data_IF_643696924824
#
_entry.id   IF_643696924824
#
_cell.length_a   1.000
_cell.length_b   1.000
_cell.length_c   1.000
_cell.angle_alpha   90.00
_cell.angle_beta   90.00
_cell.angle_gamma   90.00
#
_symmetry.space_group_name_H-M   'P 1'
#
loop_
_entity.id
_entity.type
_entity.pdbx_description
1 polymer ?
#
# COMPACT_ATOMS: atom_id res chain seq x y z
N UNK A 1 41.85 39.20 -2.10
CA UNK A 1 40.95 39.23 -2.28
C UNK A 1 40.64 38.21 -3.02
N UNK A 2 40.34 37.38 -2.20
CA UNK A 2 39.36 35.66 -2.68
C UNK A 2 37.64 35.81 -2.45
N UNK A 3 37.66 36.10 -3.99
CA UNK A 3 36.00 35.96 -3.68
C UNK A 3 35.78 34.98 -4.88
N UNK A 4 35.66 33.52 -4.02
CA UNK A 4 34.93 32.48 -5.46
C UNK A 4 34.54 31.51 -4.58
N UNK A 5 33.51 30.78 -4.64
CA UNK A 5 33.01 29.75 -4.61
C UNK A 5 32.61 29.72 -3.27
N UNK A 6 31.10 29.83 -2.90
CA UNK A 6 30.03 29.55 -1.74
C UNK A 6 28.62 29.07 -2.00
N UNK A 7 28.80 29.09 -3.41
CA UNK A 7 27.02 28.92 -4.10
C UNK A 7 26.96 27.64 -4.42
N UNK A 8 28.48 26.78 -4.66
CA UNK A 8 28.26 25.66 -4.92
C UNK A 8 27.90 24.69 -4.00
N UNK A 9 28.24 24.53 -2.73
CA UNK A 9 27.92 23.82 -1.79
C UNK A 9 26.31 23.00 -1.34
N UNK A 10 25.92 24.28 -1.25
CA UNK A 10 24.23 24.21 -0.47
C UNK A 10 23.63 23.29 -1.52
N UNK A 11 23.93 23.35 -3.01
CA UNK A 11 22.67 23.02 -3.76
C UNK A 11 23.47 21.18 -3.90
N UNK A 12 24.34 20.81 -3.56
CA UNK A 12 24.60 19.29 -3.41
C UNK A 12 23.80 18.73 -1.70
N UNK A 13 24.04 19.85 -1.10
CA UNK A 13 24.09 19.53 0.18
C UNK A 13 22.40 19.13 0.47
N UNK A 14 21.64 19.92 -0.12
CA UNK A 14 20.07 19.92 -0.30
C UNK A 14 19.53 18.70 -0.86
N UNK A 15 20.30 18.15 -1.90
CA UNK A 15 19.97 17.08 -2.79
C UNK A 15 20.13 15.76 -1.99
N UNK A 16 21.47 15.60 -0.97
CA UNK A 16 21.33 14.80 -0.33
C UNK A 16 20.46 14.47 1.17
N UNK A 17 19.76 15.92 1.56
CA UNK A 17 19.56 16.40 2.44
C UNK A 17 17.45 15.27 2.03
N UNK A 18 17.73 15.73 0.70
CA UNK A 18 15.74 15.24 0.14
C UNK A 18 16.21 13.58 -0.03
N UNK A 19 17.27 13.31 -0.47
CA UNK A 19 17.51 11.39 -0.77
C UNK A 19 16.94 11.37 0.23
N UNK A 20 18.00 11.75 1.83
CA UNK A 20 17.99 11.05 3.17
C UNK A 20 16.04 11.32 3.51
N UNK A 21 15.76 12.26 3.24
CA UNK A 21 14.09 11.83 3.84
C UNK A 21 13.52 11.41 2.85
N UNK A 22 13.40 11.14 1.70
CA UNK A 22 12.69 10.32 0.81
C UNK A 22 13.01 8.77 1.21
N UNK A 23 13.83 8.19 1.37
CA UNK A 23 14.80 7.26 2.35
C UNK A 23 14.16 6.91 3.04
N UNK A 24 13.97 7.85 4.06
CA UNK A 24 13.53 7.59 5.62
C UNK A 24 12.40 6.49 5.53
N UNK A 25 11.30 7.73 4.56
CA UNK A 25 9.79 7.53 4.41
C UNK A 25 9.93 6.73 3.70
N UNK A 26 10.76 5.68 2.87
CA UNK A 26 10.41 4.86 1.97
C UNK A 26 10.89 3.62 2.98
N UNK A 27 11.63 3.84 4.19
CA UNK A 27 12.30 2.53 4.89
C UNK A 27 10.93 2.64 6.36
N UNK A 28 10.06 3.72 6.65
CA UNK A 28 9.07 3.66 7.14
C UNK A 28 8.33 2.34 6.58
N UNK A 29 7.84 3.12 5.18
CA UNK A 29 6.67 2.44 4.30
C UNK A 29 6.93 0.70 4.39
N UNK A 30 7.99 0.74 4.17
CA UNK A 30 8.64 -0.81 3.80
C UNK A 30 8.47 -1.40 5.38
N UNK A 31 8.74 -0.77 5.79
CA UNK A 31 8.41 -1.86 7.23
C UNK A 31 7.45 -2.03 7.45
N UNK A 32 6.41 -1.03 7.93
CA UNK A 32 4.79 -1.15 7.40
C UNK A 32 4.39 -1.96 7.22
N UNK A 33 4.93 -2.24 5.59
CA UNK A 33 4.05 -3.44 5.06
C UNK A 33 4.73 -4.88 5.18
N UNK A 34 6.03 -5.05 5.52
CA UNK A 34 6.86 -6.11 6.34
C UNK A 34 5.87 -6.79 7.15
N UNK A 35 5.29 -5.92 8.18
CA UNK A 35 4.72 -5.94 9.82
C UNK A 35 3.44 -6.29 9.28
N UNK A 36 2.69 -5.63 7.93
CA UNK A 36 1.68 -6.36 7.49
C UNK A 36 1.49 -7.73 7.08
N UNK A 37 2.56 -7.97 6.21
CA UNK A 37 3.01 -9.23 5.95
C UNK A 37 2.95 -10.13 6.88
N UNK A 38 3.57 -10.07 7.79
CA UNK A 38 3.94 -11.26 8.85
C UNK A 38 2.55 -11.20 9.57
N UNK A 39 1.57 -10.01 10.10
CA UNK A 39 0.62 -10.33 10.70
C UNK A 39 -0.68 -11.14 9.66
N UNK A 40 -0.44 -10.96 7.97
CA UNK A 40 -1.05 -11.99 7.53
C UNK A 40 -0.89 -13.31 7.42
N UNK A 41 0.22 -13.56 7.36
CA UNK A 41 0.80 -15.09 6.94
C UNK A 41 0.89 -15.76 7.99
N UNK A 42 0.98 -14.67 10.00
CA UNK A 42 0.49 -15.76 11.10
C UNK A 42 -0.88 -16.20 10.91
N UNK A 43 -1.96 -15.73 10.89
CA UNK A 43 -3.59 -15.37 10.51
C UNK A 43 -3.52 -16.33 10.09
N UNK A 44 -2.66 -16.64 8.77
CA UNK A 44 -2.96 -17.56 7.86
C UNK A 44 -2.79 -18.86 7.91
N UNK A 45 -1.89 -19.14 8.96
CA UNK A 45 -0.62 -20.25 9.10
C UNK A 45 -1.82 -21.08 10.02
N UNK A 46 -2.38 -20.26 11.16
CA UNK A 46 -3.35 -20.82 12.47
C UNK A 46 -4.63 -21.41 11.64
N UNK A 47 -5.48 -20.67 10.70
CA UNK A 47 -6.25 -21.10 10.07
C UNK A 47 -6.42 -21.98 9.48
N UNK A 48 -4.84 -22.42 8.64
CA UNK A 48 -5.29 -23.59 7.39
C UNK A 48 -5.24 -24.43 8.16
N UNK A 49 -3.66 -24.84 9.53
CA UNK A 49 -3.45 -25.72 10.48
C UNK A 49 -5.32 -26.07 11.17
N UNK A 50 -5.78 -25.10 11.44
CA UNK A 50 -7.52 -26.02 12.03
C UNK A 50 -8.48 -26.55 11.15
N UNK A 51 -8.05 -26.04 9.39
CA UNK A 51 -8.93 -26.34 8.56
C UNK A 51 -8.50 -27.86 8.19
N UNK A 52 -7.39 -28.18 8.51
CA UNK A 52 -6.79 -29.69 7.54
C UNK A 52 -7.03 -30.44 8.68
N UNK A 53 -6.47 -29.84 10.15
CA UNK A 53 -7.00 -30.98 11.19
C UNK A 53 -8.46 -31.07 11.49
N UNK A 54 -9.56 -30.05 11.33
CA UNK A 54 -10.76 -30.59 11.09
C UNK A 54 -11.97 -31.51 10.08
N UNK A 55 -10.69 -31.17 8.78
CA UNK A 55 -11.35 -31.99 7.76
C UNK A 55 -10.84 -33.26 7.80
N UNK A 56 -9.18 -33.70 8.37
CA UNK A 56 -8.81 -34.76 8.58
C UNK A 56 -9.93 -35.57 9.80
N UNK A 57 -10.00 -35.12 10.79
CA UNK A 57 -11.02 -35.60 11.19
C UNK A 57 -12.92 -36.06 10.97
N UNK A 58 -13.20 -34.76 10.48
CA UNK A 58 -14.18 -35.20 9.51
C UNK A 58 -14.72 -36.31 8.49
N UNK A 59 -13.04 -36.55 7.74
CA UNK A 59 -13.20 -37.72 7.10
C UNK A 59 -13.38 -39.07 7.79
N UNK A 60 -12.45 -39.01 9.29
CA UNK A 60 -12.07 -40.12 9.84
C UNK A 60 -13.56 -40.29 10.81
N UNK A 61 -14.58 -39.79 11.01
CA UNK A 61 -16.01 -39.65 11.35
C UNK A 61 -16.80 -40.05 10.80
N UNK A 62 -16.88 -39.21 9.53
CA UNK A 62 -18.26 -39.04 8.46
C UNK A 62 -18.70 -40.46 8.18
N UNK A 63 -17.63 -41.45 8.19
CA UNK A 63 -17.95 -42.78 8.12
C UNK A 63 -19.36 -43.49 8.92
N UNK A 64 -18.84 -43.03 10.46
CA UNK A 64 -19.76 -43.33 11.31
C UNK A 64 -21.16 -42.75 11.13
N UNK A 65 -21.44 -41.85 10.69
CA UNK A 65 -22.97 -40.94 10.97
C UNK A 65 -23.38 -40.93 10.06
N UNK A 66 -23.90 -42.43 8.64
CA UNK A 66 -25.07 -41.25 7.82
C UNK A 66 -25.47 -42.72 8.42
N UNK A 67 -26.97 -41.94 8.68
CA UNK A 67 -28.12 -42.94 9.27
C UNK A 67 -29.25 -42.10 9.66
N UNK A 68 -29.47 -40.58 9.86
CA UNK A 68 -30.14 -39.53 10.09
C UNK A 68 -30.04 -38.35 9.78
N UNK A 69 -31.90 -38.01 9.46
CA UNK A 69 -31.83 -36.95 8.57
C UNK A 69 -31.41 -35.40 9.31
N UNK A 70 -30.74 -35.66 10.74
CA UNK A 70 -30.84 -34.05 11.19
C UNK A 70 -28.82 -34.15 10.90
N UNK A 71 -28.27 -35.34 10.68
CA UNK A 71 -26.64 -35.39 10.79
C UNK A 71 -26.53 -34.63 9.42
N UNK A 72 -27.75 -34.71 8.39
CA UNK A 72 -26.88 -34.07 7.07
C UNK A 72 -26.94 -32.42 6.58
N UNK A 73 -27.96 -31.77 8.52
CA UNK A 73 -28.40 -30.55 8.45
C UNK A 73 -26.84 -29.98 8.11
N UNK A 74 -25.86 -30.99 9.85
CA UNK A 74 -24.65 -30.40 10.38
C UNK A 74 -23.25 -30.70 9.48
N UNK A 75 -23.59 -31.62 8.49
CA UNK A 75 -22.81 -32.16 7.67
C UNK A 75 -22.73 -31.02 6.63
N UNK A 76 -24.01 -30.74 6.18
CA UNK A 76 -24.10 -29.15 5.10
C UNK A 76 -23.26 -28.07 5.76
N UNK A 77 -23.80 -27.48 7.28
CA UNK A 77 -23.16 -26.36 8.20
C UNK A 77 -21.74 -26.41 8.03
N UNK A 78 -21.08 -27.33 8.49
CA UNK A 78 -19.50 -28.07 8.58
C UNK A 78 -19.13 -27.80 6.78
N UNK A 79 -19.60 -28.52 5.81
CA UNK A 79 -19.04 -28.24 4.69
C UNK A 79 -18.88 -26.94 4.17
N UNK A 80 -20.17 -25.79 4.69
CA UNK A 80 -20.39 -24.79 3.73
C UNK A 80 -18.79 -23.64 5.29
N UNK A 81 -18.70 -23.74 5.98
CA UNK A 81 -18.11 -23.12 6.90
C UNK A 81 -16.44 -23.36 6.47
N UNK A 82 -16.13 -24.60 6.58
CA UNK A 82 -14.83 -25.23 5.90
C UNK A 82 -14.79 -24.19 4.49
N UNK A 83 -15.68 -24.23 3.17
CA UNK A 83 -15.12 -23.57 2.29
C UNK A 83 -15.35 -22.22 2.01
N UNK A 84 -16.26 -21.61 3.41
CA UNK A 84 -15.88 -19.62 3.81
C UNK A 84 -14.38 -19.70 4.01
N UNK A 85 -14.04 -20.48 5.20
CA UNK A 85 -12.65 -20.54 5.63
C UNK A 85 -11.06 -20.67 4.35
N UNK A 86 -11.85 -21.83 3.71
CA UNK A 86 -10.73 -21.74 2.83
C UNK A 86 -11.06 -20.36 1.36
N UNK A 87 -11.86 -19.49 1.53
CA UNK A 87 -12.38 -18.29 0.30
C UNK A 87 -11.60 -17.44 1.30
N UNK A 88 -11.79 -17.34 2.44
CA UNK A 88 -10.88 -16.20 3.75
C UNK A 88 -9.62 -16.22 3.37
N UNK A 89 -8.69 -17.77 3.63
CA UNK A 89 -7.78 -18.54 2.88
C UNK A 89 -7.41 -17.12 1.99
N UNK A 90 -7.89 -17.80 1.00
CA UNK A 90 -7.73 -17.34 -0.53
C UNK A 90 -7.09 -15.49 -0.58
N UNK A 91 -8.59 -15.04 0.10
CA UNK A 91 -8.32 -13.62 0.28
C UNK A 91 -6.88 -13.05 1.41
N UNK A 92 -7.09 -13.84 2.31
CA UNK A 92 -5.49 -13.12 2.85
C UNK A 92 -4.27 -13.66 2.01
N UNK A 93 -4.08 -14.76 1.37
CA UNK A 93 -2.61 -14.75 0.69
C UNK A 93 -2.79 -14.13 -0.96
N UNK A 94 -4.00 -13.52 -1.34
CA UNK A 94 -4.02 -12.46 -2.43
C UNK A 94 -3.16 -11.04 -1.57
N UNK A 95 -3.63 -10.98 -0.29
CA UNK A 95 -3.52 -9.67 0.23
C UNK A 95 -1.94 -9.60 0.42
N UNK A 96 -1.37 -10.79 0.85
CA UNK A 96 0.26 -11.09 1.36
C UNK A 96 1.00 -10.92 0.13
N UNK A 97 0.27 -11.36 -1.55
CA UNK A 97 1.33 -11.50 -2.55
C UNK A 97 1.12 -9.82 -2.51
N UNK A 98 -0.01 -8.90 -2.83
CA UNK A 98 0.04 -7.52 -3.31
C UNK A 98 0.78 -6.82 -2.61
N UNK A 99 1.30 -7.13 -1.11
CA UNK A 99 2.11 -6.63 0.32
C UNK A 99 3.37 -7.05 -0.50
N UNK A 100 3.94 -8.17 -0.36
CA UNK A 100 5.34 -8.48 -1.21
C UNK A 100 5.45 -7.54 -2.48
N UNK A 101 4.69 -7.73 -3.38
CA UNK A 101 5.04 -6.59 -4.50
C UNK A 101 5.10 -5.38 -3.85
N UNK A 102 4.10 -4.79 -3.14
CA UNK A 102 4.34 -3.15 -2.36
C UNK A 102 5.92 -3.28 -1.46
N UNK A 103 6.43 -3.87 -1.31
CA UNK A 103 7.47 -3.92 -0.11
C UNK A 103 8.82 -3.97 -1.40
N UNK A 104 8.20 -4.36 -2.24
CA UNK A 104 9.41 -4.26 -3.50
C UNK A 104 10.17 -3.05 -4.00
N UNK A 105 8.79 -2.34 -4.39
CA UNK A 105 8.33 -0.65 -5.09
C UNK A 105 6.85 -0.41 -4.34
N UNK A 106 7.27 0.24 -3.10
CA UNK A 106 6.04 0.65 -2.59
C UNK A 106 5.18 2.36 -3.29
N UNK A 107 5.61 2.61 -3.92
CA UNK A 107 5.41 3.93 -4.37
C UNK A 107 6.29 4.43 -6.19
N UNK A 108 6.08 4.71 -7.14
CA UNK A 108 6.72 4.97 -7.97
C UNK A 108 6.65 6.58 -8.34
N UNK A 109 5.98 7.37 -7.78
CA UNK A 109 5.41 8.57 -7.74
C UNK A 109 5.64 9.53 -6.52
N UNK A 110 5.66 11.00 -6.42
CA UNK A 110 4.63 11.97 -5.77
C UNK A 110 4.59 13.10 -6.18
N UNK A 111 3.42 13.50 -5.60
CA UNK A 111 3.00 15.47 -6.11
C UNK A 111 2.64 15.88 -4.54
N UNK A 112 3.21 17.04 -4.69
CA UNK A 112 2.41 17.70 -3.77
C UNK A 112 1.62 18.95 -4.43
N UNK A 113 0.65 18.79 -3.45
CA UNK A 113 -0.74 19.54 -4.13
C UNK A 113 -1.11 20.84 -3.22
N UNK A 114 -1.32 21.52 -3.50
CA UNK A 114 -2.27 22.75 -2.54
C UNK A 114 -3.93 22.90 -3.16
N UNK A 115 -4.74 22.84 -2.72
CA UNK A 115 -6.08 22.72 -3.04
C UNK A 115 -6.79 24.65 -3.12
N UNK A 116 -7.17 25.18 -3.67
CA UNK A 116 -7.52 26.31 -3.72
C UNK A 116 -8.05 26.71 -2.66
N UNK A 117 -8.49 27.97 -1.57
CA UNK A 117 -8.88 28.44 -0.35
C UNK A 117 -7.94 27.28 1.11
N UNK A 118 -7.11 26.22 0.58
CA UNK A 118 -5.84 26.00 1.79
C UNK A 118 -5.03 26.78 1.89
N UNK A 119 -4.26 26.94 3.41
CA UNK A 119 -3.21 27.67 3.30
C UNK A 119 -1.65 26.31 3.23
N UNK A 120 -1.93 25.21 3.65
CA UNK A 120 -1.19 24.20 3.45
C UNK A 120 -1.39 23.49 2.17
N UNK A 121 -0.46 22.94 1.61
CA UNK A 121 -0.23 21.70 0.63
C UNK A 121 -0.16 20.41 1.29
N UNK A 122 -0.51 19.33 0.27
CA UNK A 122 -0.47 17.66 0.95
C UNK A 122 0.31 16.81 0.19
N UNK A 123 0.92 16.55 0.60
CA UNK A 123 1.98 15.66 0.22
C UNK A 123 1.10 14.14 -0.47
N UNK A 124 1.09 13.40 -1.91
CA UNK A 124 0.92 12.16 -2.53
C UNK A 124 1.81 11.22 -2.78
N UNK A 125 2.19 10.12 -2.08
CA UNK A 125 3.02 9.40 -2.60
C UNK A 125 1.91 8.05 -3.46
N UNK A 126 2.61 7.98 -4.95
CA UNK A 126 1.53 7.31 -5.68
C UNK A 126 2.35 5.78 -5.90
N UNK A 127 1.49 4.97 -5.84
CA UNK A 127 1.66 3.69 -5.83
C UNK A 127 0.91 2.32 -6.51
N UNK A 128 1.50 1.20 -6.68
CA UNK A 128 0.41 0.01 -7.42
C UNK A 128 -1.02 -0.36 -6.58
N UNK A 129 -0.80 -0.18 -5.20
CA UNK A 129 -1.97 -0.37 -3.73
C UNK A 129 -1.78 0.96 -2.70
N UNK A 130 -2.50 0.70 -2.46
CA UNK A 130 -3.17 2.01 -1.13
C UNK A 130 -2.60 0.98 0.11
N UNK A 131 -1.92 1.98 0.91
CA UNK A 131 -1.35 1.73 1.97
C UNK A 131 -1.41 2.83 3.06
N UNK A 132 -2.12 2.26 4.20
CA UNK A 132 -2.50 3.47 5.34
C UNK A 132 -1.59 2.89 6.56
N UNK A 133 -1.44 4.06 7.63
CA UNK A 133 -0.93 3.85 8.44
C UNK A 133 -2.16 3.50 9.43
N UNK A 134 -0.81 1.90 10.20
CA UNK A 134 -2.04 1.41 11.41
C UNK A 134 -3.03 2.06 12.67
N UNK A 135 -1.86 3.16 12.69
CA UNK A 135 -2.14 4.42 14.14
C UNK A 135 -2.98 5.14 14.01
N UNK A 136 -2.95 6.02 12.55
CA UNK A 136 -3.48 7.35 12.27
C UNK A 136 -4.52 6.87 10.71
N UNK A 137 -4.57 5.88 10.50
CA UNK A 137 -5.42 5.89 9.45
C UNK A 137 -5.04 6.06 8.26
N UNK A 138 -3.98 7.70 8.11
CA UNK A 138 -4.16 8.15 7.28
C UNK A 138 -3.14 7.27 5.89
N UNK A 139 -3.39 8.09 4.77
CA UNK A 139 -2.91 6.96 3.58
C UNK A 139 -1.36 7.65 3.23
N UNK A 140 -0.63 6.45 3.50
CA UNK A 140 1.02 6.56 3.75
C UNK A 140 1.61 6.46 2.27
N UNK A 141 0.78 5.47 1.08
CA UNK A 141 0.65 5.71 -0.60
C UNK A 141 -1.08 5.66 -0.95
N UNK A 142 -1.13 6.46 -1.89
CA UNK A 142 -2.16 6.55 -2.67
C UNK A 142 -1.80 5.70 -3.86
N UNK A 143 -3.38 4.48 -3.82
CA UNK A 143 -3.64 3.55 -5.26
C UNK A 143 -3.60 4.87 -6.60
N UNK A 144 -2.93 4.33 -7.61
CA UNK A 144 -2.45 5.16 -8.73
C UNK A 144 -4.08 5.45 -9.21
N UNK A 145 -4.93 4.72 -9.00
CA UNK A 145 -6.60 4.65 -9.61
C UNK A 145 -7.52 5.64 -8.79
N UNK A 146 -7.03 6.17 -7.79
CA UNK A 146 -7.49 6.85 -6.87
C UNK A 146 -7.63 8.42 -7.55
N UNK A 147 -9.11 8.99 -7.61
CA UNK A 147 -9.29 10.40 -8.76
C UNK A 147 -7.92 11.27 -8.52
N UNK A 148 -7.51 12.02 -7.37
CA UNK A 148 -6.37 12.24 -6.70
C UNK A 148 -5.37 12.28 -7.19
N UNK A 149 -5.05 10.76 -7.49
CA UNK A 149 -3.92 10.61 -8.21
C UNK A 149 -3.92 10.60 -9.70
N UNK A 150 -5.14 10.99 -10.53
CA UNK A 150 -4.81 11.37 -11.78
C UNK A 150 -4.03 12.48 -11.94
N UNK A 151 -3.98 12.97 -11.38
CA UNK A 151 -3.16 14.40 -11.12
C UNK A 151 -1.92 14.25 -11.44
N UNK A 152 -1.18 13.00 -11.16
CA UNK A 152 0.04 12.71 -11.71
C UNK A 152 0.40 12.98 -13.08
N UNK A 153 -0.75 12.06 -13.53
CA UNK A 153 -0.47 12.03 -14.78
C UNK A 153 -0.90 13.11 -15.71
N UNK A 154 -2.20 13.72 -14.99
CA UNK A 154 -2.57 14.29 -16.28
C UNK A 154 -2.11 15.92 -16.19
N UNK A 155 -1.34 16.30 -15.20
CA UNK A 155 -1.07 17.58 -14.95
C UNK A 155 0.50 17.64 -14.59
N UNK A 156 1.21 18.84 -15.13
CA UNK A 156 3.06 19.21 -14.61
C UNK A 156 2.49 20.21 -13.46
N UNK A 157 3.79 20.15 -13.09
CA UNK A 157 3.67 21.99 -11.91
C UNK A 157 3.16 23.00 -12.22
N UNK A 158 2.31 23.20 -11.63
CA UNK A 158 1.16 24.74 -12.13
C UNK A 158 -0.42 24.15 -11.75
N UNK A 159 -1.04 24.99 -12.27
CA UNK A 159 -2.58 24.75 -11.92
C UNK A 159 -2.84 22.80 -12.63
N UNK A 160 -3.73 22.53 -11.33
CA UNK A 160 -4.31 21.44 -11.50
C UNK A 160 -5.66 21.17 -10.90
N UNK A 161 -6.00 20.05 -11.12
CA UNK A 161 -7.04 19.48 -10.28
C UNK A 161 -7.51 18.16 -10.96
N UNK A 162 -8.68 17.91 -9.62
CA UNK A 162 -9.21 16.42 -10.06
C UNK A 162 -10.89 16.35 -9.69
N UNK A 163 -11.52 15.25 -10.16
CA UNK A 163 -13.07 15.46 -10.19
C UNK A 163 -12.91 14.01 -8.95
N UNK A 164 -14.04 14.49 -7.97
CA UNK A 164 -14.29 13.41 -7.54
C UNK A 164 -15.78 13.64 -6.93
N UNK A 165 -16.19 12.27 -6.37
CA UNK A 165 -17.91 12.30 -5.87
C UNK A 165 -18.29 13.50 -5.36
N UNK A 166 -17.25 14.29 -4.81
CA UNK A 166 -18.09 15.91 -3.96
C UNK A 166 -17.84 17.00 -5.42
N UNK A 167 -17.39 16.82 -6.72
CA UNK A 167 -17.01 17.83 -7.37
C UNK A 167 -16.01 17.96 -7.96
N UNK A 168 -15.74 19.08 -8.71
CA UNK A 168 -14.21 19.02 -9.03
C UNK A 168 -13.39 19.94 -7.96
N UNK A 169 -12.01 19.86 -7.79
CA UNK A 169 -11.31 20.10 -6.98
C UNK A 169 -9.97 20.69 -7.71
N UNK A 170 -10.22 22.14 -7.17
CA UNK A 170 -9.32 22.79 -8.09
C UNK A 170 -7.98 22.90 -7.11
N UNK A 171 -7.18 23.51 -7.51
CA UNK A 171 -5.53 24.17 -6.80
C UNK A 171 -3.99 23.93 -7.58
N UNK A 172 -3.00 23.69 -6.93
CA UNK A 172 -1.86 23.92 -7.81
C UNK A 172 -0.77 22.79 -7.33
N UNK A 173 -0.49 22.17 -8.45
CA UNK A 173 0.62 21.05 -7.89
C UNK A 173 1.99 22.08 -8.00
N UNK A 174 2.66 21.64 -6.80
CA UNK A 174 3.85 22.67 -6.13
C UNK A 174 4.79 21.61 -7.02
N UNK A 175 5.11 20.12 -6.58
CA UNK A 175 5.95 19.35 -6.87
C UNK A 175 5.68 18.16 -7.29
N UNK A 176 6.22 17.30 -8.54
CA UNK A 176 6.34 16.13 -8.88
C UNK A 176 7.46 15.62 -9.15
N UNK A 177 7.36 14.18 -8.65
CA UNK A 177 9.14 13.58 -8.14
C UNK A 177 8.69 12.21 -8.61
N UNK A 178 9.50 11.74 -9.40
CA UNK A 178 9.38 9.80 -9.46
C UNK A 178 10.70 9.54 -9.17
N UNK A 179 10.35 7.83 -8.54
CA UNK A 179 11.18 7.35 -7.98
C UNK A 179 11.92 6.34 -8.73
N UNK A 180 12.83 5.78 -8.53
CA UNK A 180 13.64 4.05 -8.88
C UNK A 180 13.54 3.33 -7.89
N UNK A 181 12.63 2.75 -7.39
CA UNK A 181 12.99 1.62 -6.11
C UNK A 181 12.94 0.51 -6.50
N UNK A 182 13.79 -0.15 -5.91
CA UNK A 182 13.86 -1.72 -6.42
C UNK A 182 14.53 -2.04 -5.37
N UNK A 183 13.45 -3.25 -5.01
CA UNK A 183 13.55 -4.28 -3.22
C UNK A 183 13.85 -3.51 -2.31
N UNK A 184 12.61 -2.52 -2.19
CA UNK A 184 12.70 -1.68 -1.34
C UNK A 184 13.84 -0.33 -0.99
N UNK A 185 14.64 -0.54 -1.85
CA UNK A 185 15.78 0.55 -1.52
C UNK A 185 15.67 1.53 -2.74
N UNK A 186 15.73 2.89 -2.36
CA UNK A 186 15.61 4.37 -3.31
C UNK A 186 16.98 3.99 -4.08
N UNK A 187 16.87 4.17 -5.41
CA UNK A 187 17.71 3.92 -6.63
C UNK A 187 18.09 5.22 -7.52
N UNK A 188 16.84 5.85 -7.46
CA UNK A 188 16.84 7.19 -8.00
C UNK A 188 15.45 7.81 -7.88
N UNK A 189 15.80 9.38 -7.61
CA UNK A 189 14.96 10.29 -7.72
C UNK A 189 14.98 11.30 -8.94
N UNK A 190 13.39 11.82 -9.41
CA UNK A 190 13.64 13.04 -10.34
C UNK A 190 12.78 13.74 -10.57
N UNK A 191 12.53 15.36 -10.37
CA UNK A 191 11.81 15.85 -10.46
C UNK A 191 11.19 16.36 -12.11
N UNK A 192 10.01 16.67 -12.44
CA UNK A 192 9.51 17.01 -13.69
C UNK A 192 10.42 18.38 -14.00
N UNK A 193 10.54 19.82 -12.97
CA UNK A 193 11.24 20.61 -12.79
C UNK A 193 12.74 20.98 -12.83
N UNK A 194 13.17 19.98 -13.44
CA UNK A 194 14.62 20.15 -13.00
C UNK A 194 15.68 20.03 -14.33
#
# INVERSE_FOLDING_TARGET
>A
KSFFNQEGSGFLDNKSAIWQVESEYLGRVVRIVLEQIAIAESKAQDRLTDATLERQWMFENATHRVGLDDDWAELMFQIRDTHRREQEYDLVQKKADRLRLMAATPFFGRFDFREHGYALGEVFYVGLYSLSDPDSGSFLVCDWRAPVCSMYYDYEPGLAGYHCQAGAISGELTLKRQFVIKNGLLKGMFDSNL
#
